data_IF_501772812856
#
_entry.id   IF_501772812856
#
_cell.length_a   1.000
_cell.length_b   1.000
_cell.length_c   1.000
_cell.angle_alpha   90.00
_cell.angle_beta   90.00
_cell.angle_gamma   90.00
#
_symmetry.space_group_name_H-M   'P 1'
#
loop_
_entity.id
_entity.type
_entity.pdbx_description
1 polymer ?
#
# COMPACT_ATOMS: atom_id res chain seq x y z
N UNK A 1 1.58 -7.07 0.80
CA UNK A 1 2.67 -7.38 1.47
C UNK A 1 3.05 -6.55 2.74
N UNK A 2 2.05 -5.47 2.92
CA UNK A 2 2.48 -4.54 3.86
C UNK A 2 2.36 -5.60 5.22
N UNK A 3 1.11 -5.91 5.60
CA UNK A 3 0.81 -6.87 7.36
C UNK A 3 2.14 -7.33 7.36
N UNK A 4 2.96 -7.98 6.37
CA UNK A 4 3.94 -9.06 6.43
C UNK A 4 5.21 -7.95 6.88
N UNK A 5 5.75 -6.94 5.73
CA UNK A 5 6.47 -5.83 6.74
C UNK A 5 5.64 -4.95 7.65
N UNK A 6 4.61 -4.64 7.77
CA UNK A 6 4.39 -4.31 9.05
C UNK A 6 5.10 -4.94 10.36
N UNK A 7 4.11 -6.20 10.05
CA UNK A 7 4.49 -7.13 11.08
C UNK A 7 6.18 -7.50 11.25
N UNK A 8 7.05 -7.21 9.84
CA UNK A 8 8.88 -7.84 10.17
C UNK A 8 9.08 -6.31 10.62
N UNK A 9 8.81 -4.78 10.51
CA UNK A 9 9.12 -4.05 11.12
C UNK A 9 8.75 -4.04 12.61
N UNK A 10 7.66 -4.52 13.16
CA UNK A 10 7.31 -4.29 14.43
C UNK A 10 7.81 -5.31 15.21
N UNK A 11 8.26 -6.75 14.58
CA UNK A 11 9.10 -8.24 14.68
C UNK A 11 10.46 -7.29 15.08
N UNK A 12 10.97 -6.29 14.06
CA UNK A 12 12.32 -6.17 14.28
C UNK A 12 12.27 -4.92 15.24
N UNK A 13 11.92 -4.42 15.68
CA UNK A 13 12.06 -3.33 16.33
C UNK A 13 11.39 -3.66 18.22
N UNK A 14 10.28 -4.63 17.95
CA UNK A 14 10.45 -5.62 19.44
C UNK A 14 11.46 -6.47 19.22
N UNK A 15 12.68 -6.92 18.74
CA UNK A 15 13.70 -7.59 18.84
C UNK A 15 14.80 -6.63 19.32
N UNK A 16 14.70 -5.43 18.85
CA UNK A 16 15.49 -4.45 19.18
C UNK A 16 15.28 -3.64 20.54
N UNK A 17 14.57 -3.80 21.08
CA UNK A 17 13.76 -3.27 22.05
C UNK A 17 13.44 -2.03 21.73
N UNK A 18 12.83 -1.80 21.04
CA UNK A 18 12.46 0.20 20.49
C UNK A 18 11.15 0.07 20.51
N UNK A 19 10.99 1.17 21.15
CA UNK A 19 9.09 1.54 21.57
C UNK A 19 8.71 1.65 19.98
N UNK A 20 7.34 1.08 19.86
CA UNK A 20 6.69 1.63 19.08
C UNK A 20 6.07 3.13 18.86
N UNK A 21 5.73 3.47 20.18
CA UNK A 21 4.81 5.00 20.52
C UNK A 21 5.98 5.58 21.34
N UNK A 22 5.83 6.97 19.80
CA UNK A 22 6.91 8.34 20.46
C UNK A 22 6.70 8.64 22.50
N UNK A 23 7.72 9.07 22.69
CA UNK A 23 7.23 10.39 23.99
C UNK A 23 6.20 11.19 23.52
N UNK A 24 6.68 11.88 22.16
CA UNK A 24 6.06 13.55 22.03
C UNK A 24 4.83 12.96 20.44
N UNK A 25 3.84 12.31 20.40
CA UNK A 25 3.38 11.96 19.27
C UNK A 25 2.93 12.97 18.75
N UNK A 26 2.40 14.23 18.99
CA UNK A 26 2.38 15.42 18.33
C UNK A 26 2.87 15.98 16.89
N UNK A 27 2.04 16.51 16.13
CA UNK A 27 2.06 16.92 14.61
C UNK A 27 3.53 17.70 14.76
N UNK A 28 4.00 18.24 15.27
CA UNK A 28 4.95 19.31 14.97
C UNK A 28 6.42 18.38 16.01
N UNK A 29 6.42 17.29 16.64
CA UNK A 29 7.03 16.61 16.84
C UNK A 29 8.30 16.07 15.82
N UNK A 30 9.67 16.49 15.77
CA UNK A 30 10.48 15.37 14.91
C UNK A 30 10.98 13.86 14.85
N UNK A 31 10.02 13.59 16.16
CA UNK A 31 10.06 12.24 16.17
C UNK A 31 9.04 11.31 16.76
N UNK A 32 7.96 11.25 16.36
CA UNK A 32 6.25 10.80 16.43
C UNK A 32 6.67 9.63 17.11
N UNK A 33 7.34 8.70 17.14
CA UNK A 33 7.25 7.26 17.14
C UNK A 33 7.72 6.51 15.87
N UNK A 34 8.30 5.46 16.10
CA UNK A 34 8.47 4.55 14.59
C UNK A 34 7.18 4.01 13.70
N UNK A 35 5.62 3.91 15.03
CA UNK A 35 4.36 3.79 13.70
C UNK A 35 3.81 4.68 13.37
N UNK A 36 4.30 5.73 14.01
CA UNK A 36 3.12 6.84 12.79
C UNK A 36 4.10 7.01 12.04
N UNK A 37 5.55 7.03 12.19
CA UNK A 37 6.47 7.10 10.89
C UNK A 37 5.79 6.01 9.66
N UNK A 38 5.98 5.47 10.19
CA UNK A 38 5.59 3.83 9.39
C UNK A 38 4.68 4.17 8.97
N UNK A 39 2.68 4.65 9.25
CA UNK A 39 2.08 4.94 8.55
C UNK A 39 1.83 5.91 7.61
N UNK A 40 2.61 6.73 7.78
CA UNK A 40 3.09 8.64 6.94
C UNK A 40 3.32 7.72 5.50
N UNK A 41 4.02 6.67 5.52
CA UNK A 41 4.61 5.69 4.47
C UNK A 41 3.90 6.19 3.25
N UNK A 42 3.66 6.68 2.02
CA UNK A 42 2.33 6.93 0.79
C UNK A 42 2.68 5.01 0.81
N UNK A 43 1.32 4.89 0.05
CA UNK A 43 1.20 3.17 -0.05
C UNK A 43 -0.03 3.17 -0.71
N UNK A 44 0.03 2.64 -2.04
CA UNK A 44 -1.21 2.18 -2.69
C UNK A 44 -1.50 0.73 -3.03
N UNK A 45 -2.84 1.09 -3.34
CA UNK A 45 -3.18 -0.22 -2.47
C UNK A 45 -4.07 -1.25 -4.68
N UNK A 46 -3.22 -2.34 -4.98
CA UNK A 46 -3.94 -2.95 -5.51
C UNK A 46 -5.15 -4.37 -5.94
N UNK A 47 -6.00 -3.73 -6.71
CA UNK A 47 -7.44 -4.75 -6.65
C UNK A 47 -7.70 -5.58 -7.76
N UNK A 48 -7.84 -6.71 -8.33
CA UNK A 48 -8.04 -6.96 -9.46
C UNK A 48 -9.79 -7.39 -9.24
N UNK A 49 -10.41 -6.75 -10.25
CA UNK A 49 -11.62 -7.21 -10.39
C UNK A 49 -11.59 -7.88 -11.82
N UNK A 50 -12.54 -9.12 -11.82
CA UNK A 50 -12.66 -9.88 -12.66
C UNK A 50 -14.09 -10.54 -12.36
N UNK A 51 -14.02 -11.28 -13.54
CA UNK A 51 -15.57 -12.25 -14.05
C UNK A 51 -14.48 -13.83 -13.20
N UNK A 52 -15.65 -14.59 -12.76
CA UNK A 52 -15.18 -15.90 -12.55
C UNK A 52 -16.06 -16.78 -13.66
N UNK A 53 -15.79 -18.31 -13.23
CA UNK A 53 -16.16 -19.11 -14.29
C UNK A 53 -17.76 -18.95 -14.57
N UNK A 54 -18.38 -18.65 -13.46
CA UNK A 54 -19.76 -18.39 -13.13
C UNK A 54 -20.49 -17.52 -14.00
N UNK A 55 -19.38 -16.45 -14.22
CA UNK A 55 -19.68 -15.25 -15.00
C UNK A 55 -20.29 -13.62 -13.46
N UNK A 56 -19.82 -14.18 -12.61
CA UNK A 56 -19.76 -12.88 -11.31
C UNK A 56 -18.55 -12.20 -11.27
N UNK A 57 -18.79 -11.19 -11.17
CA UNK A 57 -17.56 -10.50 -10.92
C UNK A 57 -17.06 -10.57 -9.17
N UNK A 58 -15.96 -10.93 -9.24
CA UNK A 58 -15.28 -10.87 -8.23
C UNK A 58 -14.40 -9.72 -8.34
N UNK A 59 -13.85 -9.43 -6.67
CA UNK A 59 -13.05 -8.38 -6.33
C UNK A 59 -12.07 -9.03 -5.41
N UNK A 60 -10.60 -8.93 -5.89
CA UNK A 60 -9.73 -9.96 -5.06
C UNK A 60 -8.50 -8.47 -4.96
N UNK A 61 -7.93 -8.56 -3.37
CA UNK A 61 -6.60 -8.14 -3.13
C UNK A 61 -5.56 -8.77 -3.90
N UNK A 62 -4.46 -7.58 -4.77
CA UNK A 62 -3.69 -8.30 -5.42
C UNK A 62 -2.38 -7.93 -4.50
N UNK A 63 -2.08 -6.67 -4.32
CA UNK A 63 -0.74 -6.35 -3.76
C UNK A 63 -1.19 -4.60 -3.06
N UNK A 64 0.20 -4.46 -2.06
CA UNK A 64 0.22 -2.93 -1.73
C UNK A 64 1.13 -3.11 -2.24
N UNK A 65 1.42 -2.07 -2.58
CA UNK A 65 3.07 -1.05 -2.79
C UNK A 65 3.40 -0.22 -2.22
N UNK A 66 4.51 0.23 -1.47
CA UNK A 66 4.99 1.77 -0.56
C UNK A 66 5.44 2.37 -1.86
N UNK A 67 5.02 3.85 -2.48
CA UNK A 67 4.92 4.66 -3.49
C UNK A 67 5.99 6.26 -2.55
N UNK A 68 6.62 6.17 -3.55
CA UNK A 68 7.50 7.46 -2.96
C UNK A 68 6.61 8.48 -2.90
N UNK A 69 5.83 8.88 -3.80
CA UNK A 69 4.73 9.95 -3.81
C UNK A 69 3.46 9.51 -4.48
N UNK A 70 2.81 10.03 -4.61
CA UNK A 70 1.58 9.79 -5.75
C UNK A 70 1.37 10.47 -7.06
N UNK A 71 2.14 10.91 -7.30
CA UNK A 71 2.44 11.71 -8.74
C UNK A 71 2.01 10.56 -9.76
N UNK A 72 1.12 10.78 -10.48
CA UNK A 72 0.91 9.85 -12.04
C UNK A 72 2.02 8.93 -11.94
N UNK A 73 2.91 9.67 -12.55
CA UNK A 73 3.96 9.06 -13.52
C UNK A 73 5.05 7.86 -12.31
N UNK A 74 4.79 8.67 -11.24
CA UNK A 74 5.53 7.45 -9.95
C UNK A 74 3.82 6.12 -9.82
N UNK A 75 3.32 6.26 -9.65
CA UNK A 75 1.94 5.72 -9.64
C UNK A 75 1.91 4.36 -10.72
N UNK A 76 1.61 5.12 -11.99
CA UNK A 76 2.11 4.58 -13.46
C UNK A 76 3.31 3.20 -13.39
N UNK A 77 4.07 3.93 -13.04
CA UNK A 77 5.66 2.87 -12.85
C UNK A 77 5.51 1.64 -12.16
N UNK A 78 4.98 1.86 -10.70
CA UNK A 78 4.83 1.21 -10.05
C UNK A 78 3.85 -0.09 -10.18
N UNK A 79 2.41 0.48 -10.56
CA UNK A 79 1.69 -0.65 -11.17
C UNK A 79 2.05 -1.17 -12.33
N UNK A 80 3.14 -0.87 -13.50
CA UNK A 80 3.58 -1.69 -14.35
C UNK A 80 4.07 -2.41 -14.33
N UNK A 81 5.13 -2.33 -13.25
CA UNK A 81 6.80 -3.04 -12.41
C UNK A 81 5.47 -4.16 -11.63
N UNK A 82 4.34 -3.99 -10.75
CA UNK A 82 3.66 -5.31 -10.40
C UNK A 82 2.72 -5.90 -11.08
N UNK A 83 2.33 -5.65 -12.03
CA UNK A 83 1.86 -6.06 -12.90
C UNK A 83 2.65 -7.61 -14.07
N UNK A 84 3.74 -6.47 -14.73
CA UNK A 84 4.73 -7.18 -14.90
C UNK A 84 5.60 -8.83 -14.20
N UNK A 85 5.68 -8.17 -12.96
CA UNK A 85 5.61 -9.20 -11.91
C UNK A 85 5.30 -10.22 -11.61
N UNK A 86 3.74 -10.29 -12.23
CA UNK A 86 2.79 -11.34 -11.85
C UNK A 86 2.45 -11.86 -13.05
N UNK A 87 3.20 -11.56 -14.46
CA UNK A 87 3.08 -11.72 -15.87
C UNK A 87 1.43 -11.65 -16.18
N UNK A 88 1.06 -10.20 -15.90
CA UNK A 88 -0.16 -9.86 -16.07
C UNK A 88 0.17 -8.57 -17.35
N UNK A 89 -0.48 -9.20 -18.15
CA UNK A 89 -0.16 -7.45 -19.49
C UNK A 89 -1.21 -6.95 -19.26
N UNK A 90 -0.91 -5.56 -19.47
CA UNK A 90 -1.93 -4.04 -19.28
C UNK A 90 -1.93 -3.99 -20.09
N UNK A 91 -2.05 -4.98 -22.00
CA UNK A 91 -3.35 -4.72 -22.87
C UNK A 91 -4.40 -5.32 -22.66
N UNK A 92 -4.10 -6.24 -21.68
CA UNK A 92 -5.52 -6.83 -21.17
C UNK A 92 -6.40 -6.70 -20.21
N UNK A 93 -6.30 -5.09 -19.64
CA UNK A 93 -6.35 -4.76 -18.28
C UNK A 93 -7.32 -3.05 -18.39
N UNK A 94 -7.94 -3.12 -17.88
CA UNK A 94 -8.46 -2.08 -17.73
C UNK A 94 -8.31 -1.43 -16.76
N UNK A 95 -8.40 0.22 -16.14
CA UNK A 95 -7.89 0.55 -15.00
C UNK A 95 -9.02 1.65 -14.76
N UNK A 96 -9.08 1.69 -13.15
CA UNK A 96 -10.32 2.70 -12.43
C UNK A 96 -8.90 3.04 -11.42
N UNK A 97 -9.18 4.52 -11.18
CA UNK A 97 -8.13 5.57 -10.13
C UNK A 97 -9.59 5.41 -9.00
N UNK A 98 -8.75 5.72 -7.80
CA UNK A 98 -9.63 6.23 -6.95
C UNK A 98 -8.10 7.50 -5.98
N UNK A 99 -9.12 8.44 -5.94
CA UNK A 99 -8.20 9.39 -5.05
C UNK A 99 -8.83 9.49 -3.44
N UNK A 100 -8.25 9.29 -2.23
CA UNK A 100 -8.66 9.63 -0.84
C UNK A 100 -9.69 10.27 -0.59
N UNK A 101 -10.18 11.38 -1.43
CA UNK A 101 -10.37 12.57 -1.26
C UNK A 101 -11.98 12.70 -1.14
N UNK A 102 -12.69 11.83 -0.79
CA UNK A 102 -14.47 12.26 -0.35
C UNK A 102 -15.26 11.18 -0.55
N UNK A 103 -14.78 9.82 -1.01
CA UNK A 103 -15.91 8.72 -1.92
C UNK A 103 -15.16 7.40 -1.11
N UNK A 104 -15.01 7.23 0.17
CA UNK A 104 -15.34 6.09 1.15
C UNK A 104 -16.99 6.53 1.99
N UNK A 105 -17.91 6.39 1.47
CA UNK A 105 -19.02 6.56 2.32
C UNK A 105 -20.05 5.23 1.94
#
# INVERSE_FOLDING_TARGET
ILIKTTIDVVRWLTFQGCALRGHDERFESRNRGNFIELIKLEQMTIVLRFFDKEGFVRERFFDVIHVKDTVALTLKKEICDVLSHHCLNIKDLRGQGYDGASNMQ
#
